data_IF_454083642626
#
_entry.id   IF_454083642626
#
_cell.length_a   1.000
_cell.length_b   1.000
_cell.length_c   1.000
_cell.angle_alpha   90.00
_cell.angle_beta   90.00
_cell.angle_gamma   90.00
#
_symmetry.space_group_name_H-M   'P 1'
#
loop_
_entity.id
_entity.type
_entity.pdbx_description
1 polymer ?
#
# COMPACT_ATOMS: atom_id res chain seq x y z
N UNK A 1 0.94 12.45 -1.08
CA UNK A 1 -0.17 12.85 -0.72
C UNK A 1 -0.20 14.14 -0.13
N UNK A 2 0.94 14.96 1.06
CA UNK A 2 0.51 16.14 2.03
C UNK A 2 0.26 17.17 0.49
N UNK A 3 1.61 16.83 -0.62
CA UNK A 3 1.51 17.90 -1.23
C UNK A 3 0.52 17.85 -2.10
N UNK A 4 -0.16 16.77 -2.57
CA UNK A 4 -1.34 17.28 -2.77
C UNK A 4 -2.99 17.60 -2.17
N UNK A 5 -2.38 18.41 -1.13
CA UNK A 5 -3.38 18.71 0.10
C UNK A 5 -4.08 17.73 0.64
N UNK A 6 -3.79 16.65 0.80
CA UNK A 6 -4.52 15.68 1.61
C UNK A 6 -3.74 15.92 3.27
N UNK A 7 -4.65 16.58 4.33
CA UNK A 7 -4.69 16.79 5.36
C UNK A 7 -5.10 15.74 6.57
N UNK A 8 -4.66 15.56 7.51
CA UNK A 8 -4.82 14.98 9.17
C UNK A 8 -6.83 15.14 9.07
N UNK A 9 -7.60 14.47 9.50
CA UNK A 9 -7.31 12.94 9.75
C UNK A 9 -6.85 11.50 8.65
N UNK A 10 -7.15 12.20 7.52
CA UNK A 10 -7.11 11.45 6.02
C UNK A 10 -5.61 10.81 6.00
N UNK A 11 -4.40 11.78 6.03
CA UNK A 11 -3.07 11.62 6.15
C UNK A 11 -2.59 10.90 6.76
N UNK A 12 -2.92 10.32 8.06
CA UNK A 12 -2.92 10.03 8.69
C UNK A 12 -3.49 7.88 8.64
N UNK A 13 -4.59 8.36 8.63
CA UNK A 13 -5.17 7.24 7.62
C UNK A 13 -4.35 6.25 6.73
N UNK A 14 -3.97 7.57 5.76
CA UNK A 14 -3.55 7.01 4.72
C UNK A 14 -1.87 6.13 4.89
N UNK A 15 -1.35 7.09 5.69
CA UNK A 15 -0.35 6.52 6.28
C UNK A 15 -0.43 4.65 6.99
N UNK A 16 -1.55 4.47 8.22
CA UNK A 16 -1.51 3.30 8.41
C UNK A 16 -2.27 2.37 8.02
N UNK A 17 -2.73 2.99 6.71
CA UNK A 17 -3.33 1.96 5.72
C UNK A 17 -1.53 1.07 4.81
N UNK A 18 -0.94 1.85 4.41
CA UNK A 18 0.65 1.75 4.34
C UNK A 18 1.43 1.00 4.63
N UNK A 19 1.75 1.36 5.88
CA UNK A 19 2.39 0.89 7.36
C UNK A 19 2.12 -0.32 7.62
N UNK A 20 3.17 -1.08 7.78
CA UNK A 20 3.08 -2.50 9.23
C UNK A 20 2.51 -3.52 8.06
N UNK A 21 2.61 -3.31 6.64
CA UNK A 21 2.03 -4.75 5.87
C UNK A 21 3.10 -5.48 6.31
N UNK A 22 2.26 -7.18 6.03
CA UNK A 22 3.52 -8.25 5.94
C UNK A 22 2.43 -9.24 5.19
N UNK A 23 3.81 -9.87 3.85
CA UNK A 23 2.80 -10.84 2.74
C UNK A 23 3.27 -12.46 3.12
N UNK A 24 2.85 -13.65 2.79
CA UNK A 24 2.96 -14.78 2.30
C UNK A 24 2.49 -15.44 1.64
N UNK A 25 3.24 -16.46 0.91
CA UNK A 25 2.79 -16.74 -0.39
C UNK A 25 2.65 -18.60 0.03
N UNK A 26 1.15 -19.01 -0.72
CA UNK A 26 0.92 -20.26 -0.87
C UNK A 26 0.99 -20.81 -2.24
N UNK A 27 1.53 -22.01 -2.05
CA UNK A 27 1.54 -22.57 -3.64
C UNK A 27 1.48 -23.87 -3.08
N UNK A 28 0.39 -24.84 -3.29
CA UNK A 28 -0.12 -25.74 -3.33
C UNK A 28 -0.14 -26.31 -1.78
N UNK A 29 0.61 -26.96 -1.08
CA UNK A 29 0.34 -27.26 0.61
C UNK A 29 2.04 -27.25 1.56
N UNK A 30 2.73 -25.88 0.46
CA UNK A 30 3.65 -25.04 1.39
C UNK A 30 3.07 -23.73 1.41
N UNK A 31 3.72 -22.65 2.54
CA UNK A 31 3.41 -21.46 2.70
C UNK A 31 4.71 -21.35 3.26
N UNK A 32 4.99 -19.73 2.49
CA UNK A 32 6.15 -19.45 2.63
C UNK A 32 6.06 -18.69 4.13
N UNK A 33 7.62 -18.31 4.56
CA UNK A 33 8.00 -17.39 5.77
C UNK A 33 7.24 -15.98 5.66
N UNK A 34 6.54 -15.40 6.54
CA UNK A 34 5.58 -13.70 6.59
C UNK A 34 7.01 -13.22 6.19
N UNK A 35 6.78 -12.27 5.50
CA UNK A 35 7.97 -11.11 5.21
C UNK A 35 7.24 -9.98 5.07
N UNK A 36 7.91 -8.99 5.91
CA UNK A 36 7.82 -7.16 5.42
C UNK A 36 6.70 -7.14 3.89
N UNK A 37 6.39 -5.91 4.05
CA UNK A 37 6.37 -5.86 2.73
C UNK A 37 6.33 -3.69 3.07
N UNK A 38 7.39 -3.42 2.24
CA UNK A 38 8.20 -1.50 2.33
C UNK A 38 7.55 -0.97 0.68
N UNK A 39 6.82 -1.82 -0.13
CA UNK A 39 6.05 -0.93 -1.26
C UNK A 39 5.02 -1.54 -1.61
N UNK A 40 4.74 -0.46 -2.43
CA UNK A 40 3.02 -0.91 -3.00
C UNK A 40 1.82 -1.10 -2.75
N UNK A 41 0.89 -1.33 -3.04
CA UNK A 41 -0.54 -1.56 -2.47
C UNK A 41 -1.49 -2.57 -2.26
N UNK A 42 -2.54 -3.04 -1.22
CA UNK A 42 -2.92 -4.24 -1.57
C UNK A 42 -3.79 -4.21 -3.02
N UNK A 43 -3.47 -5.10 -3.66
CA UNK A 43 -4.26 -5.37 -4.71
C UNK A 43 -5.52 -5.92 -4.13
N UNK A 44 -6.32 -5.29 -5.20
CA UNK A 44 -7.98 -5.61 -4.66
C UNK A 44 -8.48 -5.08 -4.04
N UNK A 45 -7.80 -3.87 -3.73
CA UNK A 45 -8.53 -3.12 -2.52
C UNK A 45 -8.70 -1.49 -3.39
N UNK A 46 -10.02 -1.25 -2.96
CA UNK A 46 -10.52 -0.03 -3.58
C UNK A 46 -9.43 1.39 -3.91
N UNK A 47 -8.79 1.36 -3.21
CA UNK A 47 -7.57 2.71 -2.82
C UNK A 47 -6.66 2.17 -3.46
N UNK A 48 -6.10 0.77 -4.12
CA UNK A 48 -4.95 0.48 -4.82
C UNK A 48 -4.52 1.15 -6.27
N UNK A 49 -5.56 1.27 -7.21
CA UNK A 49 -5.62 1.92 -8.33
C UNK A 49 -5.31 3.70 -7.96
N UNK A 50 -6.39 4.37 -6.99
CA UNK A 50 -6.09 5.72 -6.91
C UNK A 50 -4.44 5.69 -6.30
N UNK A 51 -4.05 5.21 -5.36
CA UNK A 51 -2.72 5.71 -5.09
C UNK A 51 -1.32 4.81 -5.53
N UNK A 52 -2.17 4.48 -6.96
CA UNK A 52 -0.88 3.77 -8.45
C UNK A 52 -1.13 4.91 -8.65
N UNK A 53 -2.26 6.16 -9.40
CA UNK A 53 -2.06 6.81 -9.95
C UNK A 53 -1.61 8.02 -9.62
N UNK A 54 -1.59 8.65 -8.37
CA UNK A 54 -0.61 9.54 -7.44
C UNK A 54 0.58 9.26 -7.21
N UNK A 55 1.10 8.22 -7.51
CA UNK A 55 2.29 7.51 -7.07
C UNK A 55 3.25 7.64 -8.69
N UNK A 56 2.51 7.46 -9.98
CA UNK A 56 2.92 7.66 -11.50
C UNK A 56 3.16 8.90 -11.80
N UNK A 57 1.87 9.88 -10.97
CA UNK A 57 1.87 11.21 -11.31
C UNK A 57 2.90 11.53 -10.70
N UNK A 58 3.06 11.41 -9.61
CA UNK A 58 5.09 12.19 -9.15
C UNK A 58 6.25 11.96 -9.48
N UNK A 59 6.02 10.73 -10.40
CA UNK A 59 7.58 10.24 -11.37
C UNK A 59 7.70 11.18 -12.28
N UNK A 60 6.54 11.20 -13.12
CA UNK A 60 6.28 11.99 -14.16
C UNK A 60 6.47 13.56 -13.78
#
# INVERSE_FOLDING_TARGET
>A
LKSYGVKDPLHSWFASFLEGRQQTVKYNNSLSLLKPITSGVIQGSVLGPLLFIIYINDIT
#
